data_IF_423438604019
#
_entry.id   IF_423438604019
#
_cell.length_a   1.000
_cell.length_b   1.000
_cell.length_c   1.000
_cell.angle_alpha   90.00
_cell.angle_beta   90.00
_cell.angle_gamma   90.00
#
_symmetry.space_group_name_H-M   'P 1'
#
loop_
_entity.id
_entity.type
_entity.pdbx_description
1 polymer ?
#
# COMPACT_ATOMS: atom_id res chain seq x y z
N UNK A 1 -67.32 20.16 16.48
CA UNK A 1 -68.28 19.40 15.07
C UNK A 1 -67.36 18.30 15.30
N UNK A 2 -67.97 17.42 16.16
CA UNK A 2 -68.49 16.03 15.82
C UNK A 2 -67.80 14.73 14.45
N UNK A 3 -67.22 13.81 15.11
CA UNK A 3 -68.01 12.27 15.54
C UNK A 3 -66.86 11.41 15.97
N UNK A 4 -65.91 10.89 16.28
CA UNK A 4 -66.43 9.34 17.03
C UNK A 4 -67.04 8.64 15.95
N UNK A 5 -66.43 7.07 16.57
CA UNK A 5 -67.07 5.76 16.57
C UNK A 5 -65.68 4.96 16.48
N UNK A 6 -65.06 4.20 17.60
CA UNK A 6 -65.68 3.11 18.05
C UNK A 6 -66.42 1.50 17.34
N UNK A 7 -65.61 0.85 17.43
CA UNK A 7 -65.58 -0.70 17.76
C UNK A 7 -65.30 -1.58 16.84
N UNK A 8 -64.86 -2.74 17.22
CA UNK A 8 -65.04 -3.88 17.72
C UNK A 8 -63.89 -5.15 18.03
N UNK A 9 -63.78 -5.28 18.94
CA UNK A 9 -63.45 -6.74 19.07
C UNK A 9 -64.34 -7.73 18.94
N UNK A 10 -63.73 -8.63 18.56
CA UNK A 10 -64.35 -10.19 18.19
C UNK A 10 -63.08 -11.23 18.86
N UNK A 11 -63.25 -11.81 19.99
CA UNK A 11 -63.03 -12.90 20.56
C UNK A 11 -63.18 -14.16 19.07
N UNK A 12 -62.08 -15.07 19.33
CA UNK A 12 -63.06 -16.69 19.11
C UNK A 12 -61.64 -17.27 19.20
N UNK A 13 -62.46 -18.57 19.46
CA UNK A 13 -62.02 -19.54 20.38
C UNK A 13 -61.23 -21.01 20.28
N UNK A 14 -60.06 -20.93 21.02
CA UNK A 14 -59.41 -22.25 20.94
C UNK A 14 -59.73 -23.62 20.37
N UNK A 15 -59.64 -24.21 19.09
CA UNK A 15 -59.81 -25.43 18.57
C UNK A 15 -58.45 -26.62 18.96
N UNK A 16 -59.15 -27.47 19.59
CA UNK A 16 -57.72 -28.84 19.80
C UNK A 16 -58.37 -29.70 18.80
N UNK A 17 -57.43 -30.34 18.25
CA UNK A 17 -57.07 -31.53 17.98
C UNK A 17 -56.11 -31.96 16.58
N UNK A 18 -55.15 -32.30 16.66
CA UNK A 18 -55.25 -33.59 16.31
C UNK A 18 -53.54 -33.85 16.03
N UNK A 19 -52.87 -34.72 16.70
CA UNK A 19 -52.02 -35.39 16.54
C UNK A 19 -51.62 -36.39 15.22
N UNK A 20 -51.02 -36.00 14.22
CA UNK A 20 -49.92 -37.19 13.34
C UNK A 20 -48.99 -36.59 13.30
N UNK A 21 -47.80 -36.98 14.27
CA UNK A 21 -46.03 -37.49 13.74
C UNK A 21 -45.71 -37.85 12.44
N UNK A 22 -45.69 -37.14 11.22
CA UNK A 22 -44.89 -37.80 10.37
C UNK A 22 -43.55 -37.17 10.66
N UNK A 23 -42.69 -38.11 10.14
CA UNK A 23 -40.94 -38.27 10.20
C UNK A 23 -40.52 -37.66 9.28
N UNK A 24 -39.74 -36.59 9.71
CA UNK A 24 -39.27 -35.56 8.52
C UNK A 24 -37.50 -36.41 8.80
N UNK A 25 -37.80 -36.76 6.71
CA UNK A 25 -36.41 -36.84 6.06
C UNK A 25 -35.40 -36.14 6.62
N UNK A 26 -34.69 -36.35 7.15
CA UNK A 26 -33.33 -35.73 7.41
C UNK A 26 -33.02 -35.33 5.88
N UNK A 27 -32.85 -34.46 5.03
CA UNK A 27 -31.87 -33.92 4.06
C UNK A 27 -31.00 -33.93 4.38
N UNK A 28 -29.75 -35.40 3.89
CA UNK A 28 -28.41 -35.11 3.81
C UNK A 28 -28.14 -34.02 3.60
N UNK A 29 -27.73 -33.19 3.90
CA UNK A 29 -26.63 -32.08 3.52
C UNK A 29 -25.38 -32.97 2.56
N UNK A 30 -25.15 -32.41 0.99
CA UNK A 30 -24.14 -33.10 0.88
C UNK A 30 -22.24 -32.34 0.94
N UNK A 31 -21.81 -33.40 1.84
CA UNK A 31 -20.74 -33.49 2.35
C UNK A 31 -19.88 -32.93 0.76
N UNK A 32 -19.82 -31.70 0.56
CA UNK A 32 -18.61 -31.44 -0.67
C UNK A 32 -17.89 -30.17 -0.39
N UNK A 33 -16.95 -29.75 0.89
CA UNK A 33 -16.51 -28.62 0.98
C UNK A 33 -15.22 -28.79 1.49
N UNK A 34 -14.30 -29.33 0.95
CA UNK A 34 -12.92 -29.51 1.67
C UNK A 34 -11.74 -29.72 0.64
N UNK A 35 -12.19 -30.11 -1.13
CA UNK A 35 -11.82 -30.11 -1.79
C UNK A 35 -10.96 -28.77 -2.94
N UNK A 36 -11.71 -27.79 -2.51
CA UNK A 36 -11.55 -26.59 -3.81
C UNK A 36 -10.35 -25.12 -3.33
N UNK A 37 -9.84 -25.47 -2.09
CA UNK A 37 -8.52 -24.70 -1.65
C UNK A 37 -6.86 -25.33 -2.63
N UNK A 38 -7.01 -26.24 -2.77
CA UNK A 38 -5.41 -26.21 -3.52
C UNK A 38 -5.81 -26.12 -5.02
N UNK A 39 -6.83 -26.43 -5.75
CA UNK A 39 -7.08 -26.29 -7.55
C UNK A 39 -7.27 -25.43 -7.44
N UNK A 40 -7.65 -24.03 -7.12
CA UNK A 40 -8.01 -22.45 -7.17
C UNK A 40 -6.35 -22.34 -7.10
N UNK A 41 -5.81 -22.55 -6.30
CA UNK A 41 -4.18 -21.96 -6.34
C UNK A 41 -3.55 -22.20 -7.59
N UNK A 42 -3.39 -23.75 -7.82
CA UNK A 42 -2.58 -24.22 -9.41
C UNK A 42 -3.51 -24.03 -10.42
N UNK A 43 -4.65 -23.50 -10.31
CA UNK A 43 -5.57 -22.93 -11.60
C UNK A 43 -4.97 -21.67 -11.93
N UNK A 44 -4.80 -20.87 -10.33
CA UNK A 44 -4.41 -19.66 -10.92
C UNK A 44 -3.20 -19.15 -11.34
N UNK A 45 -2.48 -19.76 -10.73
CA UNK A 45 -0.63 -20.02 -11.13
C UNK A 45 -0.63 -20.23 -12.44
N UNK A 46 -1.29 -21.42 -13.36
CA UNK A 46 -1.61 -21.76 -14.25
C UNK A 46 -2.14 -20.39 -15.38
N UNK A 47 -3.12 -20.02 -14.67
CA UNK A 47 -3.14 -18.68 -15.70
C UNK A 47 -2.83 -17.57 -15.40
N UNK A 48 -1.77 -17.48 -14.36
CA UNK A 48 -0.83 -16.49 -14.06
C UNK A 48 0.60 -16.51 -15.40
N UNK A 49 0.81 -17.71 -15.74
CA UNK A 49 1.88 -18.06 -16.27
C UNK A 49 1.49 -18.34 -17.94
N UNK A 50 0.18 -18.46 -18.22
CA UNK A 50 -0.50 -18.30 -19.16
C UNK A 50 -0.36 -16.86 -19.78
N UNK A 51 -0.76 -15.97 -18.85
CA UNK A 51 -0.88 -14.64 -19.38
C UNK A 51 0.34 -13.69 -19.37
N UNK A 52 1.08 -14.38 -18.78
CA UNK A 52 2.75 -13.94 -18.69
C UNK A 52 3.48 -14.06 -20.02
N UNK A 53 2.97 -15.45 -20.49
CA UNK A 53 3.53 -15.94 -21.58
C UNK A 53 2.78 -15.86 -22.95
N UNK A 54 1.67 -15.29 -22.90
CA UNK A 54 0.80 -14.47 -24.05
C UNK A 54 1.40 -13.20 -24.04
N UNK A 55 1.65 -12.45 -22.83
CA UNK A 55 2.26 -10.74 -22.64
C UNK A 55 3.32 -10.92 -23.48
N UNK A 56 4.28 -11.87 -23.43
CA UNK A 56 5.72 -11.50 -23.83
C UNK A 56 5.37 -11.95 -25.09
N UNK A 57 4.81 -13.15 -25.88
CA UNK A 57 4.36 -13.39 -26.73
C UNK A 57 4.03 -11.92 -28.03
N UNK A 58 3.07 -11.26 -27.39
CA UNK A 58 2.25 -10.15 -27.70
C UNK A 58 3.58 -9.06 -28.04
N UNK A 59 4.06 -8.68 -27.27
CA UNK A 59 5.29 -8.04 -27.07
C UNK A 59 6.32 -8.61 -28.10
N UNK A 60 6.72 -10.07 -28.55
CA UNK A 60 7.68 -10.45 -29.53
C UNK A 60 7.17 -9.89 -30.87
N UNK A 61 5.70 -9.94 -30.74
CA UNK A 61 5.20 -9.92 -32.22
C UNK A 61 4.91 -9.11 -32.89
N UNK A 62 4.44 -7.74 -31.62
CA UNK A 62 4.34 -6.56 -32.32
C UNK A 62 5.80 -5.98 -32.04
N UNK A 63 6.84 -5.86 -31.63
CA UNK A 63 8.44 -5.88 -32.10
C UNK A 63 8.76 -6.82 -33.93
N UNK A 64 8.84 -7.92 -34.01
CA UNK A 64 8.78 -8.24 -35.15
C UNK A 64 7.67 -7.95 -36.07
N UNK A 65 6.76 -7.91 -35.99
CA UNK A 65 5.89 -7.08 -37.23
C UNK A 65 6.13 -5.51 -37.43
N UNK A 66 6.85 -4.54 -37.11
CA UNK A 66 7.38 -3.58 -37.34
C UNK A 66 6.04 -2.31 -36.56
N UNK A 67 5.72 -2.64 -35.43
CA UNK A 67 4.49 -1.71 -35.52
C UNK A 67 5.30 -1.10 -33.69
N UNK A 68 6.24 -1.33 -33.35
CA UNK A 68 7.17 -0.54 -32.93
C UNK A 68 8.43 -0.33 -33.11
N UNK A 69 8.97 0.99 -32.98
CA UNK A 69 10.10 1.62 -33.43
C UNK A 69 11.47 0.66 -33.53
N UNK A 70 12.21 0.83 -34.56
CA UNK A 70 13.40 0.30 -34.35
C UNK A 70 14.48 -0.28 -32.79
N UNK A 71 14.04 0.62 -32.25
CA UNK A 71 14.65 1.09 -30.83
C UNK A 71 14.21 0.05 -29.36
N UNK A 72 12.54 -0.22 -30.19
CA UNK A 72 12.05 -1.04 -29.25
C UNK A 72 12.91 -2.43 -29.06
N UNK A 73 13.12 -2.85 -27.66
CA UNK A 73 13.51 -3.91 -26.99
C UNK A 73 12.75 -5.56 -27.77
N UNK A 74 13.66 -6.43 -27.87
CA UNK A 74 12.95 -7.42 -27.89
C UNK A 74 13.02 -8.57 -26.43
N UNK A 75 12.37 -9.30 -26.18
CA UNK A 75 12.23 -10.34 -25.37
C UNK A 75 13.76 -10.75 -24.88
N UNK A 76 13.99 -11.39 -26.05
CA UNK A 76 15.94 -11.99 -26.24
C UNK A 76 16.69 -11.26 -25.77
N UNK A 77 16.84 -10.27 -25.93
CA UNK A 77 17.77 -8.87 -26.03
C UNK A 77 18.16 -8.56 -24.59
N UNK A 78 16.18 -8.40 -24.06
CA UNK A 78 16.03 -7.84 -22.91
C UNK A 78 16.68 -9.28 -21.32
N UNK A 79 16.15 -9.99 -21.78
CA UNK A 79 16.73 -11.62 -20.92
C UNK A 79 18.56 -10.95 -21.20
N UNK A 80 19.27 -11.25 -22.26
CA UNK A 80 20.33 -11.42 -22.28
C UNK A 80 21.21 -10.38 -21.27
N UNK A 81 21.15 -9.17 -21.70
CA UNK A 81 21.12 -8.13 -21.16
C UNK A 81 21.01 -7.65 -19.61
N UNK A 82 19.87 -8.77 -19.22
CA UNK A 82 19.70 -8.59 -17.73
C UNK A 82 20.49 -10.11 -17.38
N UNK A 83 20.97 -11.24 -17.42
CA UNK A 83 21.97 -11.69 -17.86
C UNK A 83 23.36 -11.31 -17.45
N UNK A 84 23.68 -10.08 -18.30
CA UNK A 84 25.20 -9.63 -18.33
C UNK A 84 24.62 -8.83 -16.83
N UNK A 85 23.58 -7.70 -16.88
CA UNK A 85 23.69 -6.75 -15.65
C UNK A 85 23.81 -7.28 -14.39
N UNK A 86 22.96 -8.57 -14.54
CA UNK A 86 22.84 -9.56 -13.01
C UNK A 86 24.34 -10.20 -12.81
N UNK A 87 25.13 -10.71 -13.49
CA UNK A 87 26.51 -11.04 -13.51
C UNK A 87 27.55 -10.47 -12.86
N UNK A 88 27.47 -9.60 -12.80
CA UNK A 88 28.25 -8.88 -11.60
C UNK A 88 27.53 -7.31 -11.09
N UNK A 89 26.69 -8.02 -10.00
CA UNK A 89 25.55 -6.76 -9.65
C UNK A 89 26.02 -6.00 -8.59
N UNK A 90 27.20 -6.13 -8.05
CA UNK A 90 27.97 -5.47 -7.08
C UNK A 90 29.02 -4.82 -7.06
N UNK A 91 29.51 -4.87 -8.60
CA UNK A 91 30.74 -4.22 -9.05
C UNK A 91 31.13 -2.78 -8.61
N UNK A 92 32.62 -2.66 -8.87
CA UNK A 92 32.79 -1.05 -7.92
C UNK A 92 33.94 -0.46 -8.82
N UNK A 93 33.85 0.29 -9.91
CA UNK A 93 35.33 0.40 -10.66
C UNK A 93 35.19 1.97 -10.79
N UNK A 94 34.44 2.98 -9.76
CA UNK A 94 34.89 4.11 -9.77
C UNK A 94 33.83 4.92 -9.17
N UNK A 95 34.11 6.20 -9.23
CA UNK A 95 32.49 7.31 -8.87
C UNK A 95 31.98 7.03 -9.95
N UNK A 96 30.56 6.74 -9.54
CA UNK A 96 29.63 6.80 -10.68
C UNK A 96 29.60 5.10 -11.57
N UNK A 97 30.73 4.34 -11.37
CA UNK A 97 30.18 3.30 -12.04
C UNK A 97 30.46 1.94 -11.11
N UNK A 98 28.86 1.74 -10.72
CA UNK A 98 28.66 0.76 -9.84
C UNK A 98 27.68 -0.19 -10.46
N UNK A 99 27.15 -1.56 -9.94
CA UNK A 99 26.57 -2.63 -10.00
C UNK A 99 25.14 -2.16 -9.55
N UNK A 100 24.31 -2.67 -10.22
CA UNK A 100 22.89 -2.43 -10.06
C UNK A 100 22.38 -2.55 -8.80
N UNK A 101 23.02 -3.24 -7.73
CA UNK A 101 22.01 -3.48 -6.96
C UNK A 101 22.97 -2.61 -5.56
N UNK A 102 23.57 -1.69 -6.20
CA UNK A 102 24.21 -0.36 -5.24
C UNK A 102 22.87 0.58 -5.00
N UNK A 103 22.48 0.92 -6.32
CA UNK A 103 21.61 1.86 -7.58
C UNK A 103 20.58 1.34 -6.20
N UNK A 104 19.85 0.04 -6.50
CA UNK A 104 18.89 -0.20 -5.49
C UNK A 104 18.67 -0.10 -4.13
N UNK A 105 20.25 -0.74 -3.60
CA UNK A 105 20.70 -0.08 -1.81
C UNK A 105 20.37 1.20 -1.53
N UNK A 106 20.90 2.16 -2.18
CA UNK A 106 20.72 3.53 -2.34
C UNK A 106 19.56 4.27 -2.45
N UNK A 107 18.46 3.79 -3.31
CA UNK A 107 17.35 3.99 -3.33
C UNK A 107 16.55 3.70 -1.83
N UNK A 108 16.77 1.85 -1.56
CA UNK A 108 15.79 1.75 -0.32
C UNK A 108 16.21 2.59 0.58
N UNK A 109 17.49 2.38 0.65
CA UNK A 109 17.82 3.74 2.16
C UNK A 109 17.41 4.80 2.15
N UNK A 110 17.62 5.53 1.53
CA UNK A 110 16.29 7.04 1.11
C UNK A 110 15.10 6.51 1.46
N UNK A 111 14.32 5.61 0.89
CA UNK A 111 13.23 5.88 0.96
C UNK A 111 12.69 5.17 2.26
N UNK A 112 13.39 4.46 3.16
CA UNK A 112 13.58 3.92 4.57
C UNK A 112 13.48 4.89 5.34
N UNK A 113 14.58 5.44 5.48
CA UNK A 113 15.07 6.86 5.88
C UNK A 113 13.75 7.98 5.89
N UNK A 114 13.54 8.24 4.48
CA UNK A 114 12.72 9.44 4.74
C UNK A 114 11.40 8.47 5.33
N UNK A 115 10.91 7.78 4.97
CA UNK A 115 9.30 6.56 5.45
C UNK A 115 9.32 6.87 7.51
N UNK A 116 10.66 6.69 7.72
CA UNK A 116 10.19 6.22 9.18
C UNK A 116 10.37 7.86 9.74
N UNK A 117 11.32 8.84 8.97
CA UNK A 117 11.30 10.32 9.63
C UNK A 117 9.40 10.56 9.15
N UNK A 118 9.09 10.48 8.10
CA UNK A 118 7.21 10.94 8.18
C UNK A 118 6.66 9.92 8.84
N UNK A 119 7.02 8.92 9.64
CA UNK A 119 6.23 7.88 9.88
C UNK A 119 6.09 8.35 11.42
N UNK A 120 7.43 8.99 11.89
CA UNK A 120 7.92 9.58 13.76
C UNK A 120 6.96 11.27 13.85
N UNK A 121 6.95 11.28 12.58
CA UNK A 121 6.18 12.92 12.69
C UNK A 121 4.77 12.26 12.38
N UNK A 122 4.38 11.61 11.80
CA UNK A 122 2.80 11.46 11.48
C UNK A 122 1.94 10.53 11.99
N UNK A 123 2.12 9.85 13.13
CA UNK A 123 2.08 8.80 13.90
C UNK A 123 1.63 10.00 14.91
N UNK A 124 2.56 10.71 15.97
CA UNK A 124 1.67 11.68 17.20
C UNK A 124 1.37 12.46 16.62
N UNK A 125 1.11 13.26 15.50
CA UNK A 125 0.44 14.19 14.94
C UNK A 125 -1.00 13.60 14.38
N UNK A 126 -1.10 12.61 13.94
CA UNK A 126 -2.41 11.51 13.84
C UNK A 126 -3.15 11.35 14.64
N UNK A 127 -2.55 10.92 15.73
CA UNK A 127 -3.19 10.79 17.07
C UNK A 127 -3.98 12.10 17.88
N UNK A 128 -3.29 13.52 18.08
CA UNK A 128 -3.52 14.30 18.26
C UNK A 128 -4.45 15.22 17.40
N UNK A 129 -4.62 14.87 16.21
CA UNK A 129 -5.78 15.58 15.21
C UNK A 129 -6.82 14.48 15.41
N UNK A 130 -6.51 13.16 15.17
CA UNK A 130 -7.87 11.83 15.26
C UNK A 130 -8.54 12.03 16.65
N UNK A 131 -7.88 12.69 17.88
CA UNK A 131 -8.53 13.13 19.26
C UNK A 131 -9.14 14.38 19.43
N UNK A 132 -8.67 15.40 18.68
CA UNK A 132 -9.35 17.18 19.12
C UNK A 132 -10.05 17.18 17.94
N UNK A 133 -11.09 17.02 18.07
CA UNK A 133 -12.12 17.51 16.56
C UNK A 133 -11.74 19.01 16.52
N UNK A 134 -11.75 20.46 17.50
CA UNK A 134 -11.29 21.49 17.56
C UNK A 134 -9.90 21.57 16.41
N UNK A 135 -8.80 20.57 16.82
CA UNK A 135 -7.82 20.68 16.27
C UNK A 135 -7.95 19.96 14.35
N UNK A 136 -8.37 19.53 14.38
CA UNK A 136 -8.47 18.65 13.24
C UNK A 136 -9.55 19.79 12.23
N UNK A 137 -10.52 20.24 12.76
CA UNK A 137 -11.34 21.49 11.89
C UNK A 137 -10.82 22.95 11.67
N UNK A 138 -9.47 22.84 12.44
CA UNK A 138 -8.47 23.79 12.56
C UNK A 138 -7.31 23.92 11.21
N UNK A 139 -6.92 22.18 10.92
CA UNK A 139 -6.07 21.77 9.89
C UNK A 139 -6.73 21.25 8.41
N UNK A 140 -7.66 20.52 8.69
CA UNK A 140 -8.63 20.32 7.83
C UNK A 140 -8.22 20.94 6.08
N UNK A 141 -8.69 22.44 6.68
CA UNK A 141 -8.34 23.18 5.00
C UNK A 141 -7.10 23.10 4.48
N UNK A 142 -6.30 23.36 5.46
CA UNK A 142 -4.25 23.14 5.12
C UNK A 142 -4.29 21.93 4.40
N UNK A 143 -5.05 20.70 5.18
CA UNK A 143 -4.69 19.48 4.42
C UNK A 143 -5.32 18.93 2.80
N UNK A 144 -6.80 19.84 3.07
CA UNK A 144 -6.76 19.92 1.73
C UNK A 144 -6.54 20.42 0.81
N UNK A 145 -5.74 21.39 0.58
CA UNK A 145 -4.44 22.15 -0.21
C UNK A 145 -3.54 21.69 -0.43
N UNK A 146 -3.17 21.48 0.38
CA UNK A 146 -1.09 20.66 0.69
C UNK A 146 -1.76 18.97 -0.16
N UNK A 147 -2.65 18.06 0.26
CA UNK A 147 -2.39 16.71 -0.25
C UNK A 147 -2.87 16.06 -1.45
N UNK A 148 -3.34 17.28 -2.57
CA UNK A 148 -3.42 17.11 -3.52
C UNK A 148 -1.93 17.43 -4.32
N UNK A 149 -0.91 18.21 -3.98
CA UNK A 149 0.10 18.60 -4.51
C UNK A 149 1.39 17.36 -4.61
N UNK A 150 1.70 17.36 -6.18
CA UNK A 150 2.69 16.38 -5.80
C UNK A 150 3.64 16.58 -5.09
N UNK A 151 4.17 15.29 -4.36
CA UNK A 151 5.56 15.36 -3.77
C UNK A 151 6.81 15.95 -4.66
N UNK A 152 6.76 15.36 -6.09
CA UNK A 152 7.96 15.58 -6.97
C UNK A 152 7.74 17.49 -7.16
N UNK A 153 6.44 17.78 -6.91
CA UNK A 153 6.49 19.39 -7.09
C UNK A 153 7.51 20.03 -6.39
N UNK A 154 7.86 19.76 -5.42
CA UNK A 154 8.29 20.37 -3.97
C UNK A 154 9.96 19.95 -4.37
N UNK A 155 10.21 19.51 -5.17
CA UNK A 155 11.64 19.16 -5.56
C UNK A 155 12.56 20.18 -6.00
N UNK A 156 11.98 21.46 -6.60
CA UNK A 156 13.07 22.26 -7.39
C UNK A 156 13.36 23.11 -5.68
N UNK A 157 11.99 23.45 -4.75
CA UNK A 157 12.24 24.10 -3.51
C UNK A 157 13.00 23.40 -2.62
N UNK A 158 12.80 21.67 -2.43
CA UNK A 158 13.98 20.89 -1.64
C UNK A 158 15.64 21.54 -1.82
N UNK A 159 16.18 21.38 -3.38
CA UNK A 159 17.46 21.60 -3.84
C UNK A 159 17.65 23.13 -3.66
N UNK A 160 16.78 24.10 -3.51
CA UNK A 160 17.04 25.42 -3.39
C UNK A 160 17.43 25.48 -1.83
N UNK A 161 16.72 25.18 -1.22
CA UNK A 161 16.80 25.48 0.91
C UNK A 161 17.81 24.34 1.02
N UNK A 162 18.27 23.21 0.83
CA UNK A 162 18.82 21.88 1.22
C UNK A 162 20.28 21.60 0.67
N UNK A 163 20.33 22.24 -1.07
CA UNK A 163 21.45 22.43 -1.26
C UNK A 163 21.83 20.79 -1.78
N UNK A 164 21.31 20.33 -1.57
CA UNK A 164 21.69 18.85 -1.17
C UNK A 164 21.17 17.72 -1.97
N UNK A 165 21.75 17.27 -2.90
CA UNK A 165 20.77 16.08 -3.67
C UNK A 165 20.05 15.14 -2.46
N UNK A 166 20.96 14.39 -2.09
CA UNK A 166 20.47 13.18 -1.04
C UNK A 166 19.45 13.71 0.05
N UNK A 167 19.44 15.09 0.53
CA UNK A 167 18.92 15.46 1.73
C UNK A 167 17.22 15.93 0.75
N UNK A 168 17.65 16.19 -0.51
CA UNK A 168 16.54 16.15 -1.54
C UNK A 168 15.51 15.71 -1.71
N UNK A 169 15.92 14.37 -2.07
CA UNK A 169 15.37 13.02 -2.49
C UNK A 169 14.58 12.99 -0.91
N UNK A 170 15.42 12.68 0.13
CA UNK A 170 14.60 12.51 1.17
C UNK A 170 13.57 13.31 1.88
N UNK A 171 13.43 14.19 1.37
CA UNK A 171 12.79 15.39 2.14
C UNK A 171 11.22 15.04 1.21
N UNK A 172 11.69 14.96 -0.23
CA UNK A 172 10.42 14.51 -0.88
C UNK A 172 9.59 13.39 -0.86
N UNK A 173 10.45 12.01 -0.32
CA UNK A 173 10.08 10.61 0.14
C UNK A 173 8.88 11.41 1.89
N UNK A 174 9.61 12.35 2.34
CA UNK A 174 9.03 12.34 3.64
C UNK A 174 7.66 13.03 3.54
N UNK A 175 7.42 14.18 2.55
CA UNK A 175 5.91 14.58 1.74
C UNK A 175 5.35 13.49 1.44
N UNK A 176 5.59 12.37 0.73
CA UNK A 176 5.02 11.62 0.11
C UNK A 176 4.41 10.50 1.02
N UNK A 177 5.33 10.40 1.94
CA UNK A 177 4.96 9.30 2.88
C UNK A 177 4.25 9.90 4.45
N UNK A 178 3.99 11.11 4.33
CA UNK A 178 3.19 11.72 5.53
C UNK A 178 2.16 11.44 5.47
N UNK A 179 1.40 11.58 4.34
CA UNK A 179 -0.62 12.64 4.17
C UNK A 179 -1.03 10.95 4.05
N UNK A 180 -0.30 9.96 3.57
CA UNK A 180 -1.23 8.18 3.95
C UNK A 180 -1.36 8.16 5.63
N UNK A 181 0.24 8.25 5.66
CA UNK A 181 0.20 8.07 7.52
C UNK A 181 -0.57 8.76 8.41
N UNK A 182 -0.60 10.14 8.47
CA UNK A 182 -1.33 10.90 8.67
C UNK A 182 -2.89 10.77 8.78
N UNK A 183 -3.30 10.58 7.67
CA UNK A 183 -4.70 10.45 7.36
C UNK A 183 -5.28 8.99 7.74
N UNK A 184 -4.74 8.23 7.40
CA UNK A 184 -4.83 6.67 7.74
C UNK A 184 -4.94 6.72 9.76
N UNK A 185 -3.89 7.03 10.07
CA UNK A 185 -4.16 7.21 11.48
C UNK A 185 -4.66 8.43 12.23
N UNK A 186 -5.34 9.62 11.67
CA UNK A 186 -6.48 9.90 12.42
C UNK A 186 -7.77 9.08 12.24
N UNK A 187 -7.88 8.40 11.59
CA UNK A 187 -9.17 7.85 10.79
C UNK A 187 -9.19 6.32 11.62
N UNK A 188 -8.18 6.04 12.20
CA UNK A 188 -8.03 4.53 12.75
C UNK A 188 -8.16 4.98 14.74
N UNK A 189 -7.63 6.18 14.90
CA UNK A 189 -8.06 6.85 16.13
C UNK A 189 -9.58 7.18 16.33
N UNK A 190 -9.98 7.76 15.19
CA UNK A 190 -11.46 8.38 15.27
C UNK A 190 -12.52 7.14 15.65
N UNK A 191 -11.86 6.07 14.77
CA UNK A 191 -12.78 4.98 14.41
C UNK A 191 -12.70 4.38 15.96
N UNK A 192 -12.21 4.08 16.93
CA UNK A 192 -12.13 3.43 18.03
C UNK A 192 -13.54 3.40 18.81
N UNK A 193 -13.67 1.75 19.06
CA UNK A 193 -15.11 1.74 19.85
C UNK A 193 -15.46 2.54 20.89
N UNK A 194 -16.36 3.58 20.55
CA UNK A 194 -16.46 4.01 22.23
C UNK A 194 -17.17 3.04 23.25
N UNK A 195 -17.11 2.22 23.33
CA UNK A 195 -17.54 1.63 24.38
C UNK A 195 -16.00 1.16 25.21
N UNK A 196 -14.91 1.24 24.61
CA UNK A 196 -13.91 1.24 25.07
C UNK A 196 -12.97 2.26 25.95
N UNK A 197 -13.52 3.34 25.53
CA UNK A 197 -13.37 4.43 25.25
C UNK A 197 -14.08 4.91 27.10
N UNK A 198 -15.57 4.70 26.90
CA UNK A 198 -16.23 4.87 28.14
C UNK A 198 -16.10 3.60 29.23
N UNK A 199 -15.37 2.80 28.63
CA UNK A 199 -15.08 1.53 30.22
C UNK A 199 -13.81 1.87 30.94
N UNK A 200 -12.85 2.50 30.10
CA UNK A 200 -11.71 3.11 30.29
C UNK A 200 -11.83 4.76 31.48
N UNK A 201 -12.52 5.11 30.63
CA UNK A 201 -13.51 6.33 31.85
C UNK A 201 -14.24 6.01 33.15
N UNK A 202 -14.99 5.25 33.14
CA UNK A 202 -15.30 4.49 34.15
C UNK A 202 -14.61 4.00 35.19
N UNK A 203 -13.39 3.14 34.68
CA UNK A 203 -12.25 2.64 35.33
C UNK A 203 -11.36 3.81 36.07
N UNK A 204 -11.38 5.07 35.90
CA UNK A 204 -10.76 5.99 36.14
C UNK A 204 -9.36 6.19 35.56
N UNK A 205 -8.88 5.19 34.37
CA UNK A 205 -7.51 4.97 34.01
C UNK A 205 -7.26 6.10 33.63
N UNK A 206 -5.60 6.69 34.02
CA UNK A 206 -5.24 7.98 33.78
C UNK A 206 -5.06 8.03 31.89
N UNK A 207 -4.96 9.21 31.30
CA UNK A 207 -5.10 9.56 30.61
C UNK A 207 -3.87 9.01 29.65
N UNK A 208 -2.63 9.10 29.76
CA UNK A 208 -1.68 8.29 29.18
C UNK A 208 -1.67 6.47 29.17
N UNK A 209 -1.94 6.05 30.51
CA UNK A 209 -2.31 4.48 29.74
C UNK A 209 -3.26 4.32 29.25
N UNK A 210 -4.01 5.36 28.82
CA UNK A 210 -5.83 5.29 27.89
C UNK A 210 -4.70 5.16 26.39
N UNK A 211 -3.91 5.92 26.19
CA UNK A 211 -3.19 6.07 24.80
C UNK A 211 -2.23 4.94 24.38
N UNK A 212 -1.66 4.55 25.69
CA UNK A 212 -1.05 3.64 25.25
C UNK A 212 -1.58 1.76 25.38
N UNK A 213 -2.30 1.88 26.25
CA UNK A 213 -3.09 0.16 26.21
C UNK A 213 -4.14 -0.11 25.72
N UNK A 214 -5.17 0.95 25.14
CA UNK A 214 -6.43 1.21 24.76
C UNK A 214 -6.02 1.63 23.37
N UNK A 215 -5.79 3.27 23.03
CA UNK A 215 -6.05 4.10 21.74
C UNK A 215 -5.20 3.38 20.82
N UNK A 216 -4.01 3.36 21.52
CA UNK A 216 -2.78 2.78 20.23
C UNK A 216 -2.69 1.24 19.63
N UNK A 217 -3.00 0.26 20.61
CA UNK A 217 -3.70 -1.37 20.41
C UNK A 217 -4.62 -1.41 19.16
N UNK A 218 -6.15 -0.69 19.44
CA UNK A 218 -6.99 -0.20 18.93
C UNK A 218 -7.00 0.25 17.36
N UNK A 219 -6.07 1.14 17.67
CA UNK A 219 -5.73 2.14 16.16
C UNK A 219 -4.67 1.55 15.03
N UNK A 220 -3.79 0.67 15.69
CA UNK A 220 -3.17 -0.05 15.19
C UNK A 220 -2.87 -0.67 13.78
N UNK A 221 -4.13 -1.76 13.75
CA UNK A 221 -4.54 -1.95 12.38
C UNK A 221 -4.55 -0.78 11.36
N UNK A 222 -4.93 -0.02 11.78
CA UNK A 222 -5.67 1.75 10.38
C UNK A 222 -4.25 2.09 10.37
N UNK A 223 -3.52 2.12 11.61
CA UNK A 223 -1.87 2.68 11.20
C UNK A 223 -1.13 2.08 10.44
N UNK A 224 -0.95 0.35 10.18
CA UNK A 224 0.03 -0.35 9.70
C UNK A 224 -0.75 -0.22 8.37
N UNK A 225 -1.56 -0.33 7.89
CA UNK A 225 -2.39 0.12 6.91
C UNK A 225 -2.15 1.41 6.17
N UNK A 226 -2.20 2.30 6.64
CA UNK A 226 -1.31 3.75 6.02
C UNK A 226 0.39 3.47 6.15
N UNK A 227 0.97 3.11 6.81
CA UNK A 227 1.93 2.49 6.68
C UNK A 227 2.44 1.96 5.34
N UNK A 228 1.49 1.05 5.04
CA UNK A 228 1.73 0.24 3.99
C UNK A 228 1.45 1.08 2.39
N UNK A 229 0.67 1.76 2.36
CA UNK A 229 0.32 2.92 1.37
C UNK A 229 1.04 4.10 1.43
N UNK A 230 1.60 4.16 2.29
CA UNK A 230 2.92 5.43 2.52
C UNK A 230 4.01 4.35 1.78
N UNK A 231 4.19 3.45 2.61
CA UNK A 231 5.90 2.61 2.22
C UNK A 231 5.76 2.92 0.22
N UNK A 232 4.43 2.27 -0.45
CA UNK A 232 4.62 1.51 -1.40
C UNK A 232 4.30 3.48 -2.40
N UNK A 233 3.75 4.21 -1.88
CA UNK A 233 4.07 5.32 -2.66
C UNK A 233 5.11 5.68 -2.41
N UNK A 234 6.17 6.06 -1.46
CA UNK A 234 7.18 6.43 -0.97
C UNK A 234 8.25 6.06 -2.71
N UNK A 235 8.13 4.64 -2.51
CA UNK A 235 8.77 3.78 -3.14
C UNK A 235 8.32 4.13 -5.14
N UNK A 236 7.58 4.05 -5.33
CA UNK A 236 7.13 5.30 -6.65
C UNK A 236 7.66 6.32 -6.77
N UNK A 237 7.78 7.23 -5.67
CA UNK A 237 7.86 9.08 -5.73
C UNK A 237 9.34 8.55 -5.72
N UNK A 238 10.48 7.79 -5.36
CA UNK A 238 11.91 8.00 -4.90
C UNK A 238 12.15 7.76 -6.48
N UNK A 239 11.69 7.09 -7.52
CA UNK A 239 12.16 6.72 -8.58
C UNK A 239 12.05 8.09 -9.33
N UNK A 240 11.07 8.62 -9.34
CA UNK A 240 10.86 9.91 -10.46
C UNK A 240 11.70 10.62 -10.16
N UNK A 241 11.89 11.27 -8.76
CA UNK A 241 13.01 11.40 -7.80
C UNK A 241 14.48 11.90 -8.39
N UNK A 242 14.74 10.67 -8.43
CA UNK A 242 16.19 9.97 -8.66
C UNK A 242 16.65 10.45 -10.11
N UNK A 243 15.70 10.30 -11.24
CA UNK A 243 15.26 10.60 -12.27
C UNK A 243 16.18 12.04 -12.62
N UNK A 244 15.62 13.07 -11.54
CA UNK A 244 15.34 14.48 -11.66
C UNK A 244 16.43 15.47 -11.33
N UNK A 245 16.61 14.42 -9.93
CA UNK A 245 17.66 15.05 -8.96
C UNK A 245 19.06 14.29 -9.42
N UNK A 246 19.55 13.03 -10.03
CA UNK A 246 20.56 12.61 -10.24
C UNK A 246 21.30 11.88 -9.28
N UNK A 247 22.76 11.77 -9.27
CA UNK A 247 23.25 10.77 -8.40
C UNK A 247 23.08 9.44 -8.38
N UNK A 248 23.17 9.05 -7.56
CA UNK A 248 23.18 7.20 -6.94
C UNK A 248 21.76 7.27 -7.09
N UNK A 249 21.04 6.01 -7.65
CA UNK A 249 19.69 5.32 -6.91
C UNK A 249 19.18 4.84 -8.59
N UNK A 250 18.42 4.04 -8.31
CA UNK A 250 17.68 3.15 -9.47
C UNK A 250 17.19 3.75 -10.48
N UNK A 251 16.43 5.21 -9.59
CA UNK A 251 16.18 5.87 -10.45
C UNK A 251 16.67 6.66 -11.68
N UNK A 252 18.13 6.81 -11.08
CA UNK A 252 18.98 7.83 -11.82
C UNK A 252 20.14 6.49 -12.82
N UNK A 253 19.68 4.95 -12.25
CA UNK A 253 20.28 4.17 -13.41
C UNK A 253 19.59 4.00 -14.52
N UNK A 254 18.06 4.21 -14.60
CA UNK A 254 17.16 4.36 -15.44
C UNK A 254 17.44 5.47 -16.54
N UNK A 255 17.39 6.70 -15.86
CA UNK A 255 17.69 7.90 -16.61
C UNK A 255 19.18 7.85 -17.34
N UNK A 256 20.44 7.64 -17.00
CA UNK A 256 21.82 7.21 -17.62
C UNK A 256 21.23 6.15 -18.81
N UNK A 257 20.65 4.63 -18.29
CA UNK A 257 20.17 3.83 -19.53
C UNK A 257 19.95 4.59 -20.79
N UNK A 258 18.53 5.40 -20.22
CA UNK A 258 17.95 6.37 -21.58
C UNK A 258 18.35 7.20 -22.61
N UNK A 259 19.34 8.21 -21.38
CA UNK A 259 20.81 9.03 -22.37
C UNK A 259 21.90 8.08 -23.00
N UNK A 260 21.77 7.24 -22.54
CA UNK A 260 22.61 5.83 -23.78
C UNK A 260 22.10 4.85 -24.68
N UNK A 261 21.04 5.03 -25.00
CA UNK A 261 19.86 4.45 -25.43
C UNK A 261 20.11 2.88 -25.42
N UNK A 262 20.28 2.51 -24.21
CA UNK A 262 20.41 1.20 -23.70
C UNK A 262 19.09 1.17 -23.04
N UNK A 263 17.90 1.04 -24.10
CA UNK A 263 16.54 0.19 -23.84
C UNK A 263 15.96 -1.02 -22.79
N UNK A 264 16.82 -1.72 -23.44
CA UNK A 264 16.83 -3.11 -22.94
C UNK A 264 17.16 -3.33 -21.75
N UNK A 265 18.33 -2.30 -20.92
CA UNK A 265 18.94 -2.11 -19.86
C UNK A 265 17.47 -1.56 -18.86
N UNK A 266 16.91 -0.78 -19.54
CA UNK A 266 15.75 0.23 -18.49
C UNK A 266 15.00 -0.64 -18.37
N UNK A 267 14.01 -1.73 -19.40
CA UNK A 267 13.50 -2.94 -18.98
C UNK A 267 14.03 -3.36 -17.89
N UNK A 268 15.06 -4.07 -18.16
CA UNK A 268 15.48 -4.80 -16.82
C UNK A 268 15.51 -4.60 -15.42
N UNK A 269 16.01 -2.96 -15.53
CA UNK A 269 15.78 -2.04 -13.90
C UNK A 269 14.61 -1.97 -13.81
N UNK A 270 13.59 -1.80 -14.88
CA UNK A 270 11.75 -1.85 -14.22
C UNK A 270 11.67 -3.28 -13.81
N UNK A 271 12.29 -4.16 -14.11
CA UNK A 271 11.46 -5.52 -13.30
C UNK A 271 11.96 -5.67 -12.47
N UNK A 272 13.50 -5.46 -12.01
CA UNK A 272 14.04 -5.27 -10.80
C UNK A 272 13.22 -3.82 -9.61
N UNK A 273 13.04 -2.82 -10.24
CA UNK A 273 11.92 -1.81 -9.24
C UNK A 273 10.97 -2.55 -9.18
N UNK A 274 10.18 -3.59 -10.00
CA UNK A 274 8.60 -4.36 -9.42
C UNK A 274 8.71 -5.03 -8.37
N UNK A 275 10.10 -5.80 -8.50
CA UNK A 275 10.48 -6.76 -7.53
C UNK A 275 10.78 -6.72 -6.71
N UNK A 276 11.37 -5.27 -6.14
CA UNK A 276 11.94 -4.48 -4.97
C UNK A 276 10.46 -3.73 -4.40
N UNK A 277 9.77 -3.61 -4.92
CA UNK A 277 8.06 -2.63 -4.33
C UNK A 277 7.31 -3.84 -3.99
N UNK A 278 7.71 -4.98 -4.91
CA UNK A 278 6.67 -6.27 -4.35
C UNK A 278 7.08 -7.14 -2.84
N UNK A 279 8.33 -6.92 -2.75
CA UNK A 279 8.83 -7.47 -1.46
C UNK A 279 8.68 -6.24 -0.30
N UNK A 280 8.54 -5.31 -0.76
CA UNK A 280 8.58 -4.02 0.15
C UNK A 280 6.95 -4.04 0.69
N UNK A 281 6.18 -4.52 -0.32
CA UNK A 281 4.54 -4.69 -0.15
C UNK A 281 4.38 -5.73 0.96
N UNK A 282 5.08 -7.04 0.75
CA UNK A 282 4.97 -8.33 1.57
C UNK A 282 5.29 -8.35 2.50
N UNK A 283 6.46 -7.49 2.86
CA UNK A 283 7.46 -7.06 4.12
C UNK A 283 6.09 -6.71 5.21
N UNK A 284 5.58 -5.02 4.63
CA UNK A 284 4.74 -4.31 5.55
C UNK A 284 3.24 -5.66 5.55
N UNK A 285 3.22 -6.14 4.80
CA UNK A 285 1.64 -7.13 4.63
C UNK A 285 2.25 -8.44 5.57
N UNK A 286 3.22 -8.76 5.78
CA UNK A 286 3.23 -10.09 6.82
C UNK A 286 3.21 -9.41 8.38
N UNK A 287 3.61 -7.80 8.36
CA UNK A 287 3.96 -6.79 9.75
C UNK A 287 2.02 -6.90 9.67
N UNK A 288 1.48 -6.69 8.78
CA UNK A 288 0.11 -6.24 8.80
C UNK A 288 -0.73 -7.47 9.55
N UNK A 289 -0.51 -8.73 9.33
CA UNK A 289 -1.20 -10.02 9.63
C UNK A 289 -0.52 -10.57 11.11
N UNK A 290 0.27 -9.68 11.49
CA UNK A 290 0.86 -10.09 13.27
C UNK A 290 0.14 -9.22 14.10
N UNK A 291 -0.35 -7.94 13.45
CA UNK A 291 -1.26 -7.01 14.33
C UNK A 291 -2.66 -7.03 14.04
N UNK A 292 -3.33 -8.14 13.20
CA UNK A 292 -4.75 -8.12 12.70
C UNK A 292 -4.70 -9.49 14.34
N UNK A 293 -5.36 -8.70 15.02
CA UNK A 293 -5.81 -9.47 16.34
C UNK A 293 -7.44 -10.36 15.75
N UNK A 294 -7.78 -11.39 15.50
CA UNK A 294 -8.89 -11.73 15.08
C UNK A 294 -9.93 -12.22 16.30
#
# INVERSE_FOLDING_TARGET
>A
MTLSTQTRQTHNPIDTSDTTATPSTASEAPANRVHRGVDTRIQAMIIGVVLAAVSIGVWQLAVTAGWLSDLAPTPARTFSRGVEILSDPFYRDGPGSVGIFWHVITSLRRVLTGFFIATVVAIPLGFVLGRSTALRWAVDPLMQVLRPVSPLAWLPLGLALLSNAEHTAIFVIVLSALWPTLINTIDAVRNVNPTYINLTATLGTPMWARIIYMWFPAALPGIVTGLRISLSTSWLVIIAAEMLVGGQGIGFFVWNQWNRLDIDAIVVAIVLIGVTGLILDHLVAALQKVVRYD
#
